data_IF_537429996544
#
_entry.id   IF_537429996544
#
_cell.length_a   1.000
_cell.length_b   1.000
_cell.length_c   1.000
_cell.angle_alpha   90.00
_cell.angle_beta   90.00
_cell.angle_gamma   90.00
#
_symmetry.space_group_name_H-M   'P 1'
#
loop_
_entity.id
_entity.type
_entity.pdbx_description
1 polymer ?
#
# COMPACT_ATOMS: atom_id res chain seq x y z
N UNK A 1 3.19 -16.78 -11.21
CA UNK A 1 2.74 -16.77 -9.85
C UNK A 1 1.47 -16.92 -9.85
N UNK A 2 0.49 -16.27 -10.11
CA UNK A 2 -1.02 -15.99 -10.36
C UNK A 2 -0.67 -16.93 -11.83
N UNK A 3 -1.62 -17.85 -12.09
CA UNK A 3 -1.68 -18.52 -13.35
C UNK A 3 -3.36 -18.49 -13.95
N UNK A 4 -3.86 -17.18 -13.27
CA UNK A 4 -5.46 -17.33 -13.38
C UNK A 4 -5.80 -16.70 -14.81
N UNK A 5 -7.15 -17.47 -15.22
CA UNK A 5 -7.13 -17.16 -16.80
C UNK A 5 -8.63 -16.60 -16.85
N UNK A 6 -8.82 -15.73 -17.04
CA UNK A 6 -10.40 -14.75 -17.36
C UNK A 6 -11.09 -14.89 -18.57
N UNK A 7 -12.31 -15.72 -18.51
CA UNK A 7 -13.03 -16.29 -19.51
C UNK A 7 -13.07 -15.01 -20.69
N UNK A 8 -13.37 -13.11 -20.02
CA UNK A 8 -13.48 -12.35 -20.85
C UNK A 8 -12.43 -11.46 -20.04
N UNK A 9 -12.28 -10.18 -20.60
CA UNK A 9 -11.59 -8.89 -20.60
C UNK A 9 -12.33 -7.55 -20.99
N UNK A 10 -12.76 -6.69 -20.23
CA UNK A 10 -13.18 -5.82 -21.22
C UNK A 10 -11.95 -4.82 -20.46
N UNK A 11 -11.33 -3.91 -21.41
CA UNK A 11 -10.79 -2.87 -21.18
C UNK A 11 -11.29 -1.87 -21.68
N UNK A 12 -11.83 -0.97 -20.37
CA UNK A 12 -12.78 -0.22 -20.51
C UNK A 12 -11.83 1.23 -20.69
N UNK A 13 -12.25 2.18 -21.67
CA UNK A 13 -12.09 3.45 -21.83
C UNK A 13 -12.91 4.55 -21.48
N UNK A 14 -14.15 4.40 -21.37
CA UNK A 14 -15.02 5.48 -20.07
C UNK A 14 -15.46 4.63 -19.44
N UNK A 15 -16.17 5.54 -18.58
CA UNK A 15 -17.07 5.22 -17.36
C UNK A 15 -18.52 4.15 -18.04
N UNK A 16 -19.45 4.39 -19.52
CA UNK A 16 -19.96 3.64 -19.60
C UNK A 16 -19.80 2.08 -20.05
N UNK A 17 -18.04 2.58 -20.32
CA UNK A 17 -18.02 0.65 -20.65
C UNK A 17 -17.64 -0.55 -19.27
N UNK A 18 -17.08 1.08 -18.21
CA UNK A 18 -17.53 0.13 -17.32
C UNK A 18 -18.47 -0.49 -16.56
N UNK A 19 -19.68 0.29 -16.88
CA UNK A 19 -21.36 0.18 -16.77
C UNK A 19 -21.62 -0.91 -17.30
N UNK A 20 -21.40 -0.91 -18.26
CA UNK A 20 -21.85 -1.83 -19.72
C UNK A 20 -20.85 -3.03 -18.99
N UNK A 21 -19.97 -3.09 -18.55
CA UNK A 21 -19.10 -4.34 -18.31
C UNK A 21 -19.96 -5.18 -16.52
N UNK A 22 -20.14 -4.23 -15.62
CA UNK A 22 -21.12 -4.80 -14.99
C UNK A 22 -21.97 -5.00 -14.54
N UNK A 23 -22.81 -4.58 -15.62
CA UNK A 23 -24.16 -5.16 -16.10
C UNK A 23 -24.38 -6.31 -16.80
N UNK A 24 -23.38 -6.97 -17.63
CA UNK A 24 -23.17 -7.85 -18.40
C UNK A 24 -22.21 -8.97 -17.95
N UNK A 25 -21.58 -8.64 -16.97
CA UNK A 25 -21.21 -9.66 -15.88
C UNK A 25 -22.33 -10.06 -14.89
N UNK A 26 -23.27 -9.37 -14.40
CA UNK A 26 -24.62 -9.96 -13.66
C UNK A 26 -25.01 -10.56 -14.36
N UNK A 27 -25.57 -10.41 -15.64
CA UNK A 27 -27.02 -10.66 -16.33
C UNK A 27 -26.10 -12.06 -16.75
N UNK A 28 -24.77 -12.55 -16.89
CA UNK A 28 -24.16 -13.70 -17.10
C UNK A 28 -23.52 -14.50 -15.88
N UNK A 29 -23.89 -14.11 -14.49
CA UNK A 29 -23.39 -14.29 -13.18
C UNK A 29 -22.04 -14.90 -13.64
N UNK A 30 -21.18 -14.10 -13.83
CA UNK A 30 -19.91 -14.11 -13.96
C UNK A 30 -19.17 -13.48 -12.85
N UNK A 31 -18.08 -14.33 -12.21
CA UNK A 31 -17.53 -13.38 -11.32
C UNK A 31 -16.48 -12.35 -11.43
N UNK A 32 -16.45 -11.39 -11.03
CA UNK A 32 -15.86 -10.10 -11.31
C UNK A 32 -14.39 -9.68 -10.67
N UNK A 33 -13.24 -9.06 -11.69
CA UNK A 33 -11.88 -9.31 -10.99
C UNK A 33 -12.16 -7.59 -11.47
N UNK A 34 -11.16 -6.72 -10.85
CA UNK A 34 -11.18 -5.53 -11.10
C UNK A 34 -9.74 -5.17 -10.99
N UNK A 35 -9.22 -4.86 -12.21
CA UNK A 35 -7.86 -4.14 -12.68
C UNK A 35 -7.21 -2.76 -12.65
N UNK A 36 -6.73 -2.42 -12.45
CA UNK A 36 -5.69 -0.99 -12.51
C UNK A 36 -4.28 -1.78 -12.38
N UNK A 37 -3.44 -1.32 -11.80
CA UNK A 37 -1.81 -1.65 -12.01
C UNK A 37 -1.74 -3.00 -11.77
N UNK A 38 -2.31 -3.88 -11.29
CA UNK A 38 -2.34 -5.29 -10.79
C UNK A 38 -1.59 -5.97 -10.01
N UNK A 39 -1.09 -4.71 -8.58
CA UNK A 39 -0.17 -4.65 -7.77
C UNK A 39 -0.35 -6.16 -6.56
N UNK A 40 -1.70 -6.36 -6.78
CA UNK A 40 -2.16 -7.37 -6.00
C UNK A 40 -1.49 -8.52 -5.62
N UNK A 41 -1.05 -8.76 -4.43
CA UNK A 41 -0.20 -10.09 -4.18
C UNK A 41 -0.50 -11.65 -3.99
N UNK A 42 -2.08 -11.52 -3.71
CA UNK A 42 -2.86 -12.49 -3.78
C UNK A 42 -3.58 -13.07 -5.74
N UNK A 43 -3.14 -11.73 -6.55
CA UNK A 43 -3.74 -11.91 -7.98
C UNK A 43 -5.48 -11.74 -8.17
N UNK A 44 -5.75 -11.45 -7.14
CA UNK A 44 -7.51 -11.32 -7.14
C UNK A 44 -7.48 -10.12 -8.14
N UNK A 45 -7.27 -9.14 -8.46
CA UNK A 45 -7.70 -8.66 -10.12
C UNK A 45 -8.18 -9.30 -11.19
N UNK A 46 -7.91 -10.93 -10.95
CA UNK A 46 -7.88 -11.87 -12.12
C UNK A 46 -8.51 -12.61 -12.01
N UNK A 47 -9.79 -13.03 -12.00
CA UNK A 47 -10.88 -14.44 -12.09
C UNK A 47 -10.18 -15.47 -12.35
N UNK A 48 -10.12 -16.30 -12.55
CA UNK A 48 -10.17 -17.57 -12.82
C UNK A 48 -11.63 -18.42 -14.02
N UNK A 49 -11.50 -18.08 -14.93
CA UNK A 49 -13.13 -18.47 -15.76
C UNK A 49 -14.12 -17.25 -15.80
N UNK A 50 -13.64 -16.35 -14.63
CA UNK A 50 -14.61 -15.16 -15.02
C UNK A 50 -14.53 -13.59 -16.03
N UNK A 51 -15.15 -12.56 -15.41
CA UNK A 51 -14.76 -11.79 -16.12
C UNK A 51 -14.16 -9.96 -15.85
N UNK A 52 -12.83 -10.31 -16.18
CA UNK A 52 -11.55 -9.18 -15.58
C UNK A 52 -12.18 -8.05 -15.77
N UNK A 53 -12.49 -6.62 -15.78
CA UNK A 53 -12.71 -5.23 -15.88
C UNK A 53 -11.23 -4.69 -15.60
N UNK A 54 -10.69 -4.32 -17.02
CA UNK A 54 -9.68 -3.42 -17.02
C UNK A 54 -9.06 -2.34 -17.14
N UNK A 55 -9.19 -1.16 -15.99
CA UNK A 55 -9.13 0.00 -16.06
C UNK A 55 -8.28 1.00 -16.85
N UNK A 56 -7.36 -0.01 -16.96
CA UNK A 56 -6.00 0.61 -17.49
C UNK A 56 -5.80 1.82 -18.81
N UNK A 57 -7.07 1.94 -19.20
CA UNK A 57 -7.18 2.67 -20.44
C UNK A 57 -7.89 3.89 -19.99
N UNK A 58 -8.63 3.83 -18.25
CA UNK A 58 -8.95 4.97 -17.68
C UNK A 58 -8.03 5.65 -16.87
N UNK A 59 -6.91 5.94 -17.36
CA UNK A 59 -5.21 6.49 -17.16
C UNK A 59 -5.36 7.87 -16.96
N UNK A 60 -6.13 9.04 -17.40
CA UNK A 60 -6.19 10.50 -17.40
C UNK A 60 -6.06 10.75 -16.19
N UNK A 61 -4.83 12.03 -15.89
CA UNK A 61 -4.73 12.58 -15.18
C UNK A 61 -4.97 14.82 -15.05
N UNK A 62 -5.77 15.33 -14.28
CA UNK A 62 -5.81 16.38 -14.90
C UNK A 62 -5.14 17.36 -13.64
N UNK A 63 -5.02 18.00 -13.36
CA UNK A 63 -4.03 19.25 -12.22
C UNK A 63 -4.73 20.55 -12.07
N UNK A 64 -5.30 20.99 -11.14
CA UNK A 64 -5.39 22.14 -10.69
C UNK A 64 -4.65 22.78 -9.68
N UNK A 65 -3.54 23.68 -10.39
CA UNK A 65 -2.39 24.10 -9.22
C UNK A 65 -3.08 25.13 -8.36
N UNK A 66 -4.09 25.80 -9.13
CA UNK A 66 -4.56 27.14 -8.20
C UNK A 66 -5.03 26.61 -6.69
N UNK A 67 -6.18 25.48 -7.46
CA UNK A 67 -6.48 24.68 -5.82
C UNK A 67 -5.94 23.35 -5.50
N UNK A 68 -4.94 23.39 -5.83
CA UNK A 68 -4.50 22.42 -5.56
C UNK A 68 -4.87 21.40 -4.98
N UNK A 69 -5.89 20.52 -6.94
CA UNK A 69 -6.50 19.44 -6.65
C UNK A 69 -6.09 18.63 -8.08
N UNK A 70 -6.04 17.44 -8.28
CA UNK A 70 -6.09 16.35 -9.12
C UNK A 70 -7.29 15.54 -9.32
N UNK A 71 -7.42 15.16 -10.36
CA UNK A 71 -8.72 14.11 -10.75
C UNK A 71 -7.70 13.27 -11.39
N UNK A 72 -7.97 12.16 -10.92
CA UNK A 72 -7.39 10.67 -10.99
C UNK A 72 -8.52 9.64 -11.51
N UNK A 73 -8.01 9.35 -12.71
CA UNK A 73 -9.14 8.12 -12.78
C UNK A 73 -8.81 6.95 -12.57
N UNK A 74 -9.01 5.84 -11.96
CA UNK A 74 -10.02 4.47 -11.93
C UNK A 74 -8.66 3.78 -11.75
N UNK A 75 -7.94 3.71 -13.13
CA UNK A 75 -6.78 2.89 -13.88
C UNK A 75 -5.55 3.92 -14.03
N UNK A 76 -5.23 5.22 -13.45
CA UNK A 76 -4.32 5.91 -13.64
C UNK A 76 -2.94 5.01 -12.64
N UNK A 77 -1.93 5.03 -13.26
CA UNK A 77 -0.63 5.01 -12.81
C UNK A 77 -0.19 5.82 -11.78
N UNK A 78 0.54 5.49 -10.56
CA UNK A 78 1.07 6.49 -9.73
C UNK A 78 2.11 7.39 -10.46
N UNK A 79 3.50 7.06 -11.47
CA UNK A 79 3.77 7.68 -12.24
C UNK A 79 3.28 8.71 -12.92
N UNK A 80 1.85 8.56 -13.84
CA UNK A 80 1.11 9.26 -14.53
C UNK A 80 0.48 10.50 -13.46
N UNK A 81 0.51 10.31 -11.85
CA UNK A 81 0.04 11.46 -11.19
C UNK A 81 1.38 11.97 -10.74
N UNK A 82 1.88 11.36 -10.40
CA UNK A 82 3.57 12.12 -10.10
C UNK A 82 4.22 12.83 -11.29
N UNK A 83 4.30 12.56 -12.68
CA UNK A 83 4.42 13.52 -13.92
C UNK A 83 3.76 14.71 -14.25
N UNK A 84 2.53 14.31 -13.73
CA UNK A 84 1.46 15.56 -13.64
C UNK A 84 1.40 16.39 -12.80
N UNK A 85 1.66 16.37 -11.93
CA UNK A 85 1.78 17.45 -10.58
C UNK A 85 2.62 18.19 -10.12
N UNK A 86 4.26 17.53 -10.39
CA UNK A 86 5.53 17.72 -10.40
C UNK A 86 6.05 18.76 -10.79
N UNK A 87 5.31 19.33 -12.21
CA UNK A 87 5.80 20.73 -12.68
C UNK A 87 5.23 21.24 -11.82
N UNK A 88 3.99 21.99 -11.06
CA UNK A 88 3.67 22.48 -10.11
C UNK A 88 4.54 22.23 -8.92
N UNK A 89 5.56 21.56 -8.59
CA UNK A 89 6.10 21.20 -7.09
C UNK A 89 5.23 20.75 -6.41
N UNK A 90 3.95 20.64 -7.01
CA UNK A 90 3.00 19.91 -6.03
C UNK A 90 3.11 17.80 -6.10
N UNK A 91 2.79 17.45 -4.67
CA UNK A 91 2.05 15.96 -4.95
C UNK A 91 1.04 15.76 -3.75
N UNK A 92 0.59 14.38 -4.23
CA UNK A 92 -0.20 13.73 -2.77
C UNK A 92 0.23 12.86 -2.73
N UNK A 93 -0.13 11.81 -1.14
CA UNK A 93 0.91 10.56 -0.77
C UNK A 93 0.18 9.77 -1.94
N UNK A 94 1.36 8.84 -2.07
CA UNK A 94 1.21 7.94 -2.69
C UNK A 94 2.30 6.97 -2.50
N UNK A 95 2.18 5.45 -3.38
CA UNK A 95 3.00 4.53 -2.87
C UNK A 95 4.34 4.55 -3.74
N UNK A 96 5.28 3.46 -3.22
CA UNK A 96 6.82 4.05 -3.72
C UNK A 96 7.22 3.47 -5.04
N UNK A 97 6.77 3.01 -5.47
CA UNK A 97 6.85 2.05 -6.99
C UNK A 97 5.56 2.82 -7.96
N UNK A 98 6.10 3.39 -9.08
CA UNK A 98 5.51 3.73 -9.94
C UNK A 98 4.32 3.59 -10.95
N UNK A 99 4.99 2.30 -11.05
CA UNK A 99 3.66 1.53 -11.63
C UNK A 99 2.48 0.77 -10.94
N UNK A 100 2.56 1.11 -9.81
CA UNK A 100 1.21 0.73 -8.78
C UNK A 100 -0.02 1.81 -9.79
N UNK A 101 -1.39 1.21 -9.25
CA UNK A 101 -2.51 1.53 -9.87
C UNK A 101 -3.00 2.18 -8.48
N UNK A 102 -3.39 3.62 -8.67
CA UNK A 102 -3.87 4.73 -8.08
C UNK A 102 -5.31 4.20 -7.42
N UNK A 103 -5.96 3.27 -7.92
CA UNK A 103 -7.57 2.68 -7.06
C UNK A 103 -7.44 1.73 -5.95
N UNK A 104 -6.48 0.56 -6.51
CA UNK A 104 -6.17 -0.57 -5.23
C UNK A 104 -5.60 -0.01 -4.41
N UNK A 105 -4.52 0.83 -4.57
CA UNK A 105 -3.69 1.40 -3.43
C UNK A 105 -4.57 2.76 -2.79
N UNK A 106 -5.56 3.33 -3.21
CA UNK A 106 -6.19 4.46 -2.15
C UNK A 106 -7.25 3.47 -1.76
N UNK A 107 -7.87 2.48 -2.01
CA UNK A 107 -8.82 2.13 -1.64
C UNK A 107 -8.34 1.26 -0.21
N UNK A 108 -7.47 0.60 -0.74
CA UNK A 108 -6.80 -0.31 0.70
C UNK A 108 -5.93 0.60 1.83
N UNK A 109 -6.01 2.10 1.46
CA UNK A 109 -5.51 3.21 2.13
C UNK A 109 -3.93 3.77 1.59
N UNK A 110 -3.20 3.34 0.90
CA UNK A 110 -2.00 3.87 0.27
C UNK A 110 -1.10 4.38 1.50
N UNK A 111 0.05 3.79 1.42
CA UNK A 111 1.57 3.97 2.62
C UNK A 111 2.61 4.75 1.27
N UNK A 112 3.17 5.44 1.89
CA UNK A 112 4.23 6.02 0.97
C UNK A 112 5.04 7.40 1.34
N UNK A 113 5.80 8.28 0.74
CA UNK A 113 7.34 8.96 1.08
C UNK A 113 6.52 9.66 1.64
N UNK A 114 5.17 10.40 1.63
CA UNK A 114 4.72 11.47 1.85
C UNK A 114 3.40 11.18 3.22
N UNK A 115 3.44 9.94 3.24
CA UNK A 115 2.33 9.58 4.81
C UNK A 115 2.46 9.76 5.87
N UNK A 116 3.90 9.88 6.53
CA UNK A 116 3.92 10.97 7.81
C UNK A 116 3.64 12.09 7.59
N UNK A 117 3.67 13.19 6.19
CA UNK A 117 3.89 14.24 6.45
C UNK A 117 1.97 14.67 6.33
N UNK A 118 1.36 14.06 5.37
CA UNK A 118 0.10 14.88 4.56
C UNK A 118 -0.98 13.53 5.27
N UNK A 119 -0.43 12.33 5.53
CA UNK A 119 -1.30 11.24 5.83
C UNK A 119 -1.43 10.65 4.66
N UNK A 120 -2.32 9.10 4.81
CA UNK A 120 -1.95 7.84 3.86
C UNK A 120 -2.58 8.52 2.20
N UNK A 121 -2.15 7.80 1.57
CA UNK A 121 -3.15 7.92 0.23
C UNK A 121 -4.79 8.50 0.10
N UNK A 122 -5.73 7.29 0.96
CA UNK A 122 -6.98 7.52 1.25
C UNK A 122 -7.12 9.01 1.68
N UNK A 123 -6.27 9.46 3.04
CA UNK A 123 -6.73 10.92 3.17
C UNK A 123 -6.79 12.11 2.67
N UNK A 124 -5.71 11.67 1.41
CA UNK A 124 -5.86 13.07 0.85
C UNK A 124 -6.97 12.67 -0.31
N UNK A 125 -8.09 12.01 -0.46
CA UNK A 125 -9.44 11.72 -1.27
C UNK A 125 -10.54 13.03 -1.01
N UNK A 126 -10.69 13.49 -1.71
CA UNK A 126 -12.00 14.55 -1.34
C UNK A 126 -13.04 14.03 -1.58
N UNK A 127 -13.38 13.34 -3.33
CA UNK A 127 -14.01 12.90 -3.63
C UNK A 127 -13.81 11.24 -4.57
N UNK A 128 -14.86 10.40 -4.77
CA UNK A 128 -14.52 9.20 -5.70
C UNK A 128 -16.33 9.30 -7.04
N UNK A 129 -16.25 9.47 -8.10
CA UNK A 129 -16.88 8.56 -8.62
C UNK A 129 -16.79 7.22 -8.91
N UNK A 130 -18.14 6.58 -8.66
CA UNK A 130 -18.04 5.07 -8.00
C UNK A 130 -19.08 4.41 -9.12
N UNK A 131 -19.07 3.44 -9.96
CA UNK A 131 -19.78 2.39 -10.56
C UNK A 131 -20.73 1.59 -9.19
N UNK A 132 -21.62 1.13 -9.08
CA UNK A 132 -22.14 0.45 -7.92
C UNK A 132 -22.42 -0.77 -9.05
N UNK A 133 -22.49 -1.87 -8.29
CA UNK A 133 -23.22 -3.40 -8.18
C UNK A 133 -24.15 -3.26 -9.33
N UNK A 134 -25.28 -2.33 -9.46
CA UNK A 134 -26.31 -2.30 -10.51
C UNK A 134 -25.68 -1.46 -11.35
N UNK A 135 -24.28 -0.99 -11.39
CA UNK A 135 -23.97 -0.23 -12.75
C UNK A 135 -24.53 1.35 -12.63
N UNK A 136 -24.98 1.56 -11.53
CA UNK A 136 -25.32 3.12 -11.49
C UNK A 136 -23.80 4.07 -11.39
N UNK A 137 -23.95 5.61 -12.17
CA UNK A 137 -22.87 5.82 -11.53
C UNK A 137 -23.28 6.97 -10.39
N UNK A 138 -22.42 7.36 -9.29
CA UNK A 138 -22.48 8.10 -8.17
C UNK A 138 -21.62 8.42 -7.86
N UNK A 139 -21.27 10.05 -7.19
CA UNK A 139 -20.38 10.47 -6.58
C UNK A 139 -20.26 10.53 -5.16
N UNK A 140 -19.28 10.15 -4.38
CA UNK A 140 -19.26 9.70 -2.81
C UNK A 140 -18.15 10.38 -2.50
N UNK A 141 -18.41 11.46 -0.89
CA UNK A 141 -17.82 12.58 -0.88
C UNK A 141 -18.30 13.08 0.42
N UNK A 142 -18.02 13.65 1.36
CA UNK A 142 -18.20 13.85 2.65
C UNK A 142 -19.85 14.15 2.97
N UNK A 143 -20.05 14.96 1.99
CA UNK A 143 -21.13 15.84 1.53
C UNK A 143 -22.42 15.24 0.72
N UNK A 144 -21.87 14.21 0.42
CA UNK A 144 -22.81 13.25 -0.89
C UNK A 144 -22.34 12.01 -0.91
N UNK A 145 -23.14 10.49 0.07
CA UNK A 145 -22.89 9.56 0.10
C UNK A 145 -21.98 9.06 1.53
N UNK A 146 -21.75 10.34 2.26
CA UNK A 146 -21.20 9.73 3.19
C UNK A 146 -20.22 8.91 3.86
N UNK A 147 -21.06 7.41 3.98
CA UNK A 147 -20.97 6.37 4.75
C UNK A 147 -20.07 5.42 3.11
N UNK A 148 -20.47 5.50 2.21
CA UNK A 148 -20.02 5.01 0.68
C UNK A 148 -18.44 5.29 1.02
N UNK A 149 -18.25 6.77 1.21
CA UNK A 149 -16.74 7.82 1.26
C UNK A 149 -15.88 6.99 2.46
N UNK A 150 -16.07 7.03 3.25
CA UNK A 150 -15.70 6.66 4.90
C UNK A 150 -15.64 5.23 4.16
N UNK A 151 -15.49 4.02 3.58
CA UNK A 151 -15.61 2.74 3.07
C UNK A 151 -14.93 2.57 2.12
N UNK A 152 -14.67 3.40 1.00
CA UNK A 152 -14.02 3.23 -0.10
C UNK A 152 -12.88 4.51 0.49
N UNK A 153 -12.22 4.63 1.58
CA UNK A 153 -11.06 5.04 2.39
C UNK A 153 -10.71 4.30 3.40
N UNK A 154 -10.21 3.30 2.60
CA UNK A 154 -9.11 1.90 3.27
C UNK A 154 -10.32 0.71 3.49
N UNK A 155 -11.42 0.54 3.08
CA UNK A 155 -12.13 -0.75 3.11
C UNK A 155 -11.84 -1.91 1.78
N UNK A 156 -11.13 -1.18 1.06
CA UNK A 156 -10.99 -2.08 -0.25
C UNK A 156 -12.10 -1.98 -0.96
N UNK A 157 -11.80 -2.61 -2.19
CA UNK A 157 -12.91 -2.52 -3.58
C UNK A 157 -14.44 -3.68 -3.45
N UNK A 158 -14.68 -3.19 -2.09
CA UNK A 158 -15.67 -3.73 -1.84
C UNK A 158 -17.38 -3.56 -2.14
N UNK A 159 -17.09 -1.91 -2.61
CA UNK A 159 -18.77 -1.81 -2.29
C UNK A 159 -18.93 -0.78 -3.82
N UNK A 160 -17.90 -1.16 -4.91
CA UNK A 160 -18.43 -0.63 -6.37
C UNK A 160 -16.72 -0.51 -6.76
N UNK A 161 -16.88 0.49 -8.23
CA UNK A 161 -15.37 0.32 -9.51
C UNK A 161 -15.50 2.08 -9.43
N UNK A 162 -14.68 2.22 -8.54
CA UNK A 162 -14.15 3.76 -8.73
C UNK A 162 -13.54 3.92 -10.23
N UNK A 163 -14.21 5.10 -11.24
CA UNK A 163 -13.88 5.39 -11.97
C UNK A 163 -12.67 6.81 -11.81
N UNK A 164 -13.01 7.69 -11.19
CA UNK A 164 -12.34 8.76 -10.71
C UNK A 164 -12.14 8.91 -9.27
N UNK A 165 -11.17 9.44 -8.78
CA UNK A 165 -10.73 10.06 -7.67
C UNK A 165 -10.43 11.62 -7.83
N UNK A 166 -10.62 12.16 -7.02
CA UNK A 166 -10.75 13.65 -6.50
C UNK A 166 -9.20 14.08 -5.51
N UNK A 167 -8.17 14.62 -5.54
CA UNK A 167 -7.17 14.42 -4.80
C UNK A 167 -6.77 15.87 -4.49
N UNK A 168 -6.70 16.44 -2.54
CA UNK A 168 -5.85 17.25 -2.19
C UNK A 168 -4.64 16.94 -2.82
N UNK A 169 -3.77 18.21 -3.28
CA UNK A 169 -2.44 17.95 -3.24
C UNK A 169 -1.71 19.13 -2.25
N UNK A 170 -0.39 18.96 -1.94
CA UNK A 170 0.70 19.33 -1.34
C UNK A 170 1.41 20.16 -1.74
N UNK A 171 2.30 21.35 -1.12
CA UNK A 171 3.28 21.59 -2.06
C UNK A 171 4.78 20.94 -0.99
N UNK A 172 5.47 20.28 -2.11
CA UNK A 172 6.39 19.57 -1.65
C UNK A 172 7.73 19.55 -2.07
N UNK A 173 7.75 21.11 -3.22
CA UNK A 173 9.00 20.78 -4.29
C UNK A 173 8.97 19.85 -5.04
N UNK A 174 10.10 19.53 -5.57
CA UNK A 174 10.62 18.30 -6.82
C UNK A 174 11.68 17.70 -5.97
N UNK A 175 12.27 17.97 -4.91
CA UNK A 175 14.12 17.08 -4.60
C UNK A 175 13.31 16.48 -3.19
N UNK A 176 14.43 15.09 -3.26
CA UNK A 176 14.51 14.38 -2.17
C UNK A 176 15.47 13.85 -1.69
N UNK A 177 15.71 13.52 -0.51
CA UNK A 177 17.41 13.27 -0.11
C UNK A 177 17.03 11.94 0.45
N UNK A 178 18.17 10.56 -0.24
CA UNK A 178 17.85 9.07 0.48
C UNK A 178 19.02 9.21 1.44
N UNK A 179 18.80 8.86 2.29
CA UNK A 179 20.06 7.86 3.33
C UNK A 179 19.85 6.49 3.95
N UNK A 180 21.14 5.83 3.57
CA UNK A 180 21.02 4.60 3.86
C UNK A 180 22.58 4.21 4.60
N UNK A 181 22.30 3.95 5.76
CA UNK A 181 23.71 2.80 6.15
C UNK A 181 23.33 1.51 6.21
N UNK A 182 24.53 0.85 5.87
CA UNK A 182 24.30 -0.72 5.46
C UNK A 182 25.38 -1.15 7.20
N UNK A 183 24.69 -2.23 7.53
CA UNK A 183 25.53 -2.92 9.07
C UNK A 183 25.75 -4.26 8.25
N UNK A 184 26.55 -5.00 9.01
CA UNK A 184 26.75 -6.70 8.86
C UNK A 184 25.86 -7.33 10.51
N UNK A 185 24.81 -8.30 10.12
CA UNK A 185 24.08 -8.90 10.50
C UNK A 185 24.36 -8.80 12.30
N UNK A 186 25.43 -9.00 12.53
CA UNK A 186 26.12 -9.27 13.90
C UNK A 186 25.63 -7.86 14.32
N UNK A 187 25.89 -6.71 14.16
CA UNK A 187 25.24 -5.27 14.39
C UNK A 187 24.25 -4.82 14.13
N UNK A 188 22.80 -6.17 13.72
CA UNK A 188 21.72 -5.00 12.93
C UNK A 188 20.77 -4.70 14.58
N UNK A 189 21.12 -5.52 15.43
CA UNK A 189 20.64 -5.71 16.49
C UNK A 189 20.29 -3.86 17.40
N UNK A 190 21.94 -3.98 17.62
CA UNK A 190 22.01 -2.35 18.43
C UNK A 190 21.79 -1.43 17.81
N UNK A 191 22.36 -1.51 15.79
CA UNK A 191 21.93 -0.39 15.27
C UNK A 191 20.31 0.20 15.17
N UNK A 192 19.26 -1.28 15.04
CA UNK A 192 17.72 -1.00 14.85
C UNK A 192 17.10 -0.75 16.37
N UNK A 193 17.98 -0.57 17.39
CA UNK A 193 17.98 -0.18 18.64
C UNK A 193 17.88 1.52 18.52
N UNK A 194 19.20 1.82 18.13
CA UNK A 194 19.28 3.34 17.65
C UNK A 194 18.23 4.08 16.92
N UNK A 195 17.83 3.27 15.86
CA UNK A 195 17.23 3.61 14.39
C UNK A 195 15.49 3.65 14.88
N UNK A 196 15.28 3.21 15.76
CA UNK A 196 13.91 2.96 16.29
C UNK A 196 14.04 3.99 17.71
N UNK A 197 14.67 4.34 18.50
CA UNK A 197 14.62 5.66 18.95
C UNK A 197 15.12 6.71 17.84
N UNK A 198 15.67 7.11 17.34
CA UNK A 198 15.80 7.92 16.15
C UNK A 198 13.95 8.08 15.17
N UNK A 199 13.35 6.92 15.04
CA UNK A 199 12.36 6.90 14.69
C UNK A 199 11.26 7.58 15.29
N UNK A 200 11.02 7.56 16.57
CA UNK A 200 10.38 8.13 17.90
C UNK A 200 10.22 9.48 17.55
N UNK A 201 10.97 9.90 17.66
CA UNK A 201 11.58 11.52 17.46
C UNK A 201 11.70 12.12 16.04
N UNK A 202 11.64 11.61 14.85
CA UNK A 202 11.86 11.72 13.38
C UNK A 202 10.73 12.72 13.17
N UNK A 203 11.18 14.16 12.33
CA UNK A 203 10.48 14.56 11.88
C UNK A 203 9.40 14.72 11.26
N UNK A 204 8.23 14.65 10.55
CA UNK A 204 7.33 14.52 9.57
C UNK A 204 7.63 14.61 8.20
N UNK A 205 8.33 15.00 8.03
CA UNK A 205 9.40 15.11 6.34
C UNK A 205 9.90 13.44 6.48
N UNK A 206 10.93 13.06 7.35
CA UNK A 206 11.24 12.29 7.39
C UNK A 206 10.67 10.73 7.22
N UNK A 207 10.84 9.90 6.59
CA UNK A 207 10.06 8.58 6.25
C UNK A 207 11.21 7.23 6.68
N UNK A 208 11.33 6.81 7.71
CA UNK A 208 12.36 5.89 8.35
C UNK A 208 12.16 4.78 7.96
N UNK A 209 13.37 3.95 7.21
CA UNK A 209 13.22 2.58 6.66
C UNK A 209 14.52 2.13 7.58
N UNK A 210 13.77 0.62 7.23
CA UNK A 210 15.01 -0.46 7.74
C UNK A 210 14.50 -1.74 6.63
N UNK A 211 15.73 -2.56 6.29
CA UNK A 211 15.77 -3.54 5.31
C UNK A 211 16.82 -4.83 6.19
N UNK A 212 16.53 -6.31 6.53
CA UNK A 212 17.58 -7.38 6.63
C UNK A 212 17.46 -7.98 5.34
N UNK A 213 18.48 -8.16 4.82
CA UNK A 213 18.34 -9.37 3.57
C UNK A 213 19.98 -10.05 3.66
N UNK A 214 19.86 -11.02 3.73
CA UNK A 214 21.49 -12.48 4.13
C UNK A 214 21.77 -11.62 5.25
N UNK A 215 22.97 -11.48 4.50
CA UNK A 215 23.99 -10.87 6.25
C UNK A 215 24.49 -9.18 6.59
N UNK A 216 23.26 -8.59 5.96
CA UNK A 216 23.31 -7.41 6.30
C UNK A 216 21.90 -6.41 6.13
N UNK A 217 22.00 -5.74 7.61
CA UNK A 217 21.14 -4.45 7.67
C UNK A 217 21.65 -3.27 7.67
N UNK A 218 20.21 -3.12 6.67
CA UNK A 218 20.09 -1.37 6.34
C UNK A 218 19.45 -0.85 6.64
N UNK A 219 19.25 0.60 7.52
CA UNK A 219 19.04 1.93 8.33
C UNK A 219 19.33 3.06 7.26
N UNK A 220 17.61 3.25 7.14
CA UNK A 220 17.98 4.64 6.48
C UNK A 220 16.92 5.82 6.87
N UNK A 221 16.62 6.86 5.93
CA UNK A 221 15.36 7.72 5.99
C UNK A 221 15.42 8.30 4.45
N UNK A 222 13.57 8.36 3.93
CA UNK A 222 13.95 9.57 2.99
C UNK A 222 13.19 10.86 3.42
N UNK A 223 13.77 11.96 2.59
CA UNK A 223 13.09 13.28 2.69
C UNK A 223 12.63 13.68 1.86
N UNK A 224 11.23 14.11 1.76
CA UNK A 224 10.98 14.49 0.93
C UNK A 224 10.83 16.14 1.39
N UNK A 225 11.11 17.08 0.12
CA UNK A 225 11.70 18.40 0.21
C UNK A 225 12.72 18.85 0.43
N UNK A 226 13.65 20.07 1.00
CA UNK A 226 14.84 20.35 0.81
C UNK A 226 15.99 19.82 1.04
N UNK A 227 16.78 19.25 0.59
CA UNK A 227 17.90 18.17 1.05
C UNK A 227 18.52 18.54 2.05
N UNK A 228 18.82 19.98 2.14
CA UNK A 228 19.60 20.17 3.07
C UNK A 228 18.90 20.76 4.70
N UNK A 229 17.65 20.68 4.44
CA UNK A 229 17.14 20.76 5.54
C UNK A 229 17.13 18.71 6.53
N UNK A 230 17.14 17.87 5.30
CA UNK A 230 16.78 16.41 5.52
C UNK A 230 18.27 16.18 6.42
N UNK A 231 19.41 16.67 5.61
CA UNK A 231 20.71 16.37 6.06
C UNK A 231 21.58 17.20 7.57
N UNK A 232 20.56 17.45 7.96
CA UNK A 232 20.57 17.67 9.69
C UNK A 232 20.29 16.30 10.32
N UNK A 233 19.27 15.62 9.69
CA UNK A 233 19.39 13.81 10.54
C UNK A 233 20.27 13.20 10.58
N UNK A 234 21.14 13.47 9.66
CA UNK A 234 22.18 12.15 9.11
C UNK A 234 22.96 12.13 10.43
N UNK A 235 24.10 13.17 11.00
CA UNK A 235 24.82 13.27 12.18
C UNK A 235 23.88 11.91 13.25
N UNK A 236 22.79 12.41 13.16
CA UNK A 236 21.64 11.66 14.26
C UNK A 236 21.48 10.30 13.61
N UNK A 237 21.04 9.95 12.44
CA UNK A 237 21.40 8.46 12.01
C UNK A 237 23.27 7.74 12.11
N UNK A 238 23.87 8.34 11.58
CA UNK A 238 25.42 7.85 11.82
C UNK A 238 25.24 7.62 13.33
N UNK A 239 24.82 8.37 14.32
CA UNK A 239 25.13 7.42 15.76
C UNK A 239 24.63 6.29 16.35
N UNK A 240 23.78 5.90 15.32
CA UNK A 240 23.07 4.69 15.57
C UNK A 240 24.58 3.52 15.61
N UNK A 241 25.59 3.77 14.81
CA UNK A 241 26.54 2.28 15.03
C UNK A 241 27.86 3.19 13.86
N UNK A 242 28.86 1.90 13.95
CA UNK A 242 29.60 2.35 12.44
C UNK A 242 29.22 1.26 11.59
N UNK A 243 28.57 1.68 10.41
CA UNK A 243 28.44 1.15 9.58
C UNK A 243 29.33 0.41 8.69
N UNK A 244 29.03 -0.80 7.34
CA UNK A 244 29.86 -0.71 6.82
C UNK A 244 30.13 -0.18 5.36
N UNK A 245 28.93 0.26 4.67
CA UNK A 245 28.93 1.23 3.74
C UNK A 245 27.42 2.14 4.00
N UNK A 246 27.72 3.69 3.45
CA UNK A 246 26.95 4.70 3.72
C UNK A 246 26.21 4.78 1.86
N UNK A 247 25.02 5.15 1.89
CA UNK A 247 24.32 6.11 0.89
C UNK A 247 23.72 7.17 1.37
N UNK A 248 24.10 8.37 0.52
CA UNK A 248 23.48 9.40 0.86
C UNK A 248 23.40 10.30 -0.56
N UNK A 249 21.88 10.22 -1.14
CA UNK A 249 21.65 10.69 -2.73
C UNK A 249 20.73 11.67 -2.47
N UNK A 250 21.14 13.03 -3.21
CA UNK A 250 19.91 13.88 -3.65
C UNK A 250 18.97 13.44 -5.06
N UNK A 251 18.02 13.49 -4.72
CA UNK A 251 16.73 12.89 -6.32
C UNK A 251 15.97 13.77 -6.59
N UNK A 252 15.94 14.06 -7.81
CA UNK A 252 14.34 14.37 -8.18
C UNK A 252 13.20 13.65 -7.23
N UNK A 253 12.31 14.39 -7.21
CA UNK A 253 10.96 13.08 -6.43
C UNK A 253 10.50 12.40 -7.71
N UNK A 254 10.62 12.72 -8.84
CA UNK A 254 10.00 11.67 -9.99
C UNK A 254 11.27 10.88 -9.82
N UNK A 255 12.36 10.47 -9.69
CA UNK A 255 13.91 9.74 -9.31
C UNK A 255 13.37 9.14 -8.72
N UNK A 256 12.82 9.48 -7.08
CA UNK A 256 12.37 8.82 -6.08
C UNK A 256 11.12 7.60 -6.01
N UNK A 257 10.07 8.11 -6.69
CA UNK A 257 9.02 7.40 -7.11
C UNK A 257 9.15 6.52 -8.09
N UNK A 258 10.48 6.55 -8.96
CA UNK A 258 11.01 5.37 -9.61
C UNK A 258 11.52 4.64 -9.33
N UNK A 259 12.48 4.37 -8.27
CA UNK A 259 13.56 3.96 -7.59
C UNK A 259 13.45 2.35 -7.40
N UNK A 260 12.32 2.27 -6.95
CA UNK A 260 12.24 0.77 -6.60
C UNK A 260 11.11 0.10 -7.74
N UNK A 261 11.15 1.02 -8.71
CA UNK A 261 10.18 0.34 -9.71
C UNK A 261 11.50 -1.05 -10.28
N UNK A 262 10.24 -1.97 -10.56
CA UNK A 262 11.28 -3.34 -10.95
C UNK A 262 10.51 -3.88 -12.06
N UNK A 263 11.01 -2.99 -13.38
CA UNK A 263 10.86 -3.70 -14.92
C UNK A 263 10.71 -4.97 -15.19
N UNK A 264 11.25 -6.17 -14.22
CA UNK A 264 11.53 -7.43 -14.43
C UNK A 264 10.11 -7.96 -13.50
N UNK A 265 9.49 -7.41 -12.35
CA UNK A 265 8.32 -8.08 -11.76
C UNK A 265 7.52 -8.86 -12.13
N UNK A 266 7.22 -9.41 -13.43
CA UNK A 266 6.50 -10.39 -13.75
C UNK A 266 7.08 -12.01 -13.84
N UNK A 267 8.51 -11.44 -14.01
CA UNK A 267 9.69 -12.93 -14.32
C UNK A 267 9.93 -13.31 -13.38
N UNK A 268 9.40 -13.17 -11.89
CA UNK A 268 9.37 -13.64 -10.54
C UNK A 268 7.54 -14.02 -9.93
N UNK A 269 8.01 -15.17 -8.99
CA UNK A 269 7.09 -15.52 -8.42
C UNK A 269 7.46 -14.79 -6.82
N UNK A 270 5.93 -14.46 -5.86
CA UNK A 270 6.13 -13.17 -5.08
C UNK A 270 5.36 -13.95 -4.00
N UNK A 271 5.51 -14.10 -2.92
CA UNK A 271 5.00 -14.05 -1.12
C UNK A 271 4.92 -13.16 -0.21
N UNK A 272 4.33 -12.35 0.31
CA UNK A 272 4.41 -11.27 1.42
C UNK A 272 3.60 -11.87 2.21
N UNK A 273 4.20 -11.67 3.82
CA UNK A 273 3.65 -11.63 5.04
C UNK A 273 3.77 -10.58 5.90
N UNK A 274 2.58 -9.62 6.40
CA UNK A 274 3.07 -8.37 7.06
C UNK A 274 2.10 -8.21 8.00
N UNK A 275 2.57 -7.41 8.44
CA UNK A 275 2.43 -6.97 10.34
C UNK A 275 2.65 -5.62 10.59
N UNK A 276 1.60 -5.12 11.51
CA UNK A 276 1.75 -3.85 12.21
C UNK A 276 2.08 -4.10 13.23
N UNK A 277 3.21 -3.21 13.76
CA UNK A 277 3.97 -3.13 14.83
C UNK A 277 3.56 -1.98 15.64
N UNK A 278 3.00 -2.04 17.16
CA UNK A 278 2.58 -0.31 17.66
C UNK A 278 3.84 -0.17 18.22
N UNK A 279 5.22 -0.46 18.16
CA UNK A 279 6.02 -0.35 18.84
C UNK A 279 7.00 -1.51 18.86
N UNK A 280 8.43 -0.91 18.54
CA UNK A 280 9.53 -2.23 17.75
C UNK A 280 10.37 -2.43 18.97
N UNK A 281 9.87 -2.99 20.35
CA UNK A 281 10.56 -3.46 21.41
C UNK A 281 11.77 -4.54 21.16
N UNK A 282 12.34 -4.62 22.02
CA UNK A 282 13.51 -5.07 21.97
C UNK A 282 13.74 -6.47 21.91
N UNK A 283 12.43 -7.18 22.32
CA UNK A 283 12.02 -8.91 21.78
C UNK A 283 11.69 -8.74 20.32
N UNK A 284 10.99 -7.92 19.89
CA UNK A 284 10.79 -7.82 18.31
C UNK A 284 11.74 -7.72 17.42
N UNK A 285 12.61 -6.57 18.13
CA UNK A 285 14.23 -6.20 17.67
C UNK A 285 14.94 -8.22 17.23
N UNK A 286 14.97 -8.91 18.20
CA UNK A 286 15.78 -9.87 18.51
C UNK A 286 15.25 -10.91 17.61
N UNK A 287 13.74 -10.91 17.20
CA UNK A 287 13.01 -11.74 16.47
C UNK A 287 13.37 -11.63 15.46
N UNK A 288 13.95 -10.38 14.80
CA UNK A 288 14.31 -9.69 13.37
C UNK A 288 15.73 -10.21 12.91
N UNK A 289 16.41 -9.89 13.60
CA UNK A 289 18.05 -10.11 13.76
C UNK A 289 17.88 -11.71 14.01
N UNK A 290 17.27 -12.91 14.19
CA UNK A 290 17.22 -13.98 14.48
C UNK A 290 16.77 -14.73 13.26
N UNK A 291 18.14 -15.00 12.07
CA UNK A 291 17.83 -15.19 11.10
C UNK A 291 19.40 -15.80 10.62
N UNK A 292 19.41 -17.54 10.22
CA UNK A 292 20.62 -17.86 9.39
C UNK A 292 20.71 -17.14 8.32
N UNK A 293 21.96 -16.66 7.92
CA UNK A 293 22.25 -15.41 6.75
C UNK A 293 22.83 -16.30 5.43
N UNK A 294 22.79 -17.77 6.03
CA UNK A 294 23.45 -18.44 4.99
C UNK A 294 22.14 -19.48 4.19
N UNK A 295 21.19 -19.21 4.93
CA UNK A 295 20.08 -19.72 4.30
C UNK A 295 19.10 -19.57 3.19
N UNK A 296 19.74 -19.41 2.16
CA UNK A 296 18.37 -18.78 1.19
C UNK A 296 17.43 -18.69 0.94
N UNK A 297 16.61 -19.60 1.83
CA UNK A 297 15.05 -19.15 1.31
C UNK A 297 14.51 -18.53 2.43
N UNK A 298 14.99 -17.93 3.68
CA UNK A 298 15.01 -16.81 4.42
C UNK A 298 14.63 -15.82 3.41
N UNK A 299 13.27 -15.23 3.71
CA UNK A 299 12.73 -14.16 2.91
C UNK A 299 14.16 -12.59 3.31
N UNK A 300 13.98 -11.56 2.60
CA UNK A 300 14.21 -10.39 3.14
C UNK A 300 13.02 -9.93 3.70
N UNK A 301 13.41 -9.05 4.67
CA UNK A 301 12.35 -8.23 5.72
C UNK A 301 12.84 -6.86 5.51
N UNK A 302 11.23 -6.04 5.84
CA UNK A 302 11.71 -4.78 5.91
C UNK A 302 10.42 -3.48 6.53
N UNK A 303 10.57 -2.78 7.70
CA UNK A 303 10.43 -2.43 7.97
C UNK A 303 10.02 -0.81 7.69
N UNK A 304 8.73 0.39 7.89
CA UNK A 304 8.63 1.35 7.79
C UNK A 304 8.13 1.90 8.48
N UNK A 305 8.63 3.01 8.88
CA UNK A 305 8.32 3.94 9.82
C UNK A 305 7.06 4.87 9.49
N UNK A 306 6.14 4.39 10.09
CA UNK A 306 4.28 5.08 11.03
C UNK A 306 3.93 6.27 11.46
N UNK A 307 2.93 6.48 11.93
CA UNK A 307 2.95 7.83 12.68
C UNK A 307 2.94 9.92 11.75
N UNK A 308 3.14 10.38 12.71
CA UNK A 308 3.01 11.53 12.54
C UNK A 308 1.54 11.98 11.68
N UNK A 309 1.04 12.30 10.18
CA UNK A 309 0.04 12.86 9.86
C UNK A 309 -1.14 11.64 9.77
N UNK A 310 -0.50 9.83 9.96
CA UNK A 310 -1.18 9.48 9.81
C UNK A 310 -1.72 9.63 10.99
N UNK A 311 -1.49 8.73 12.38
CA UNK A 311 -1.84 9.31 13.35
C UNK A 311 -3.19 9.86 14.05
N UNK A 312 -2.91 11.26 13.24
CA UNK A 312 -3.49 12.60 13.35
C UNK A 312 -5.09 12.19 13.10
N UNK A 313 -5.07 11.91 12.16
CA UNK A 313 -6.35 11.30 11.30
C UNK A 313 -7.07 10.14 12.76
N UNK A 314 -8.34 10.30 13.18
CA UNK A 314 -9.22 9.95 14.18
C UNK A 314 -8.97 8.73 13.48
N UNK A 315 -9.10 7.68 14.16
CA UNK A 315 -9.51 5.62 13.87
C UNK A 315 -11.14 5.51 13.35
N UNK A 316 -11.89 6.36 13.49
CA UNK A 316 -13.19 6.38 13.31
C UNK A 316 -13.25 7.13 11.37
N UNK A 317 -12.74 8.10 11.25
CA UNK A 317 -13.09 8.83 10.44
C UNK A 317 -12.89 8.44 8.86
N UNK A 318 -12.50 7.49 9.15
CA UNK A 318 -12.20 6.26 7.52
C UNK A 318 -11.85 4.42 8.03
N UNK A 319 -12.43 3.87 6.96
CA UNK A 319 -12.22 2.44 7.20
C UNK A 319 -11.03 1.96 7.72
N UNK A 320 -9.88 2.80 6.94
CA UNK A 320 -8.45 2.11 7.31
C UNK A 320 -8.24 2.37 9.04
N UNK A 321 -7.66 0.68 9.55
CA UNK A 321 -7.46 0.98 10.82
C UNK A 321 -6.33 0.99 10.84
N UNK A 322 -5.63 0.39 12.43
CA UNK A 322 -4.79 0.41 12.85
C UNK A 322 -3.68 2.03 13.01
N UNK A 323 -4.12 3.38 12.82
CA UNK A 323 -3.69 4.30 13.10
C UNK A 323 -2.64 4.83 13.74
N UNK A 324 -2.33 4.01 14.78
CA UNK A 324 -1.72 4.51 16.03
C UNK A 324 -0.60 3.56 16.05
N UNK A 325 -0.24 2.77 14.48
CA UNK A 325 0.83 1.68 14.58
C UNK A 325 2.17 2.40 14.39
N UNK A 326 3.24 2.18 15.04
CA UNK A 326 4.23 2.64 14.87
C UNK A 326 5.80 2.18 13.63
N UNK A 327 4.83 1.00 13.45
CA UNK A 327 6.04 0.36 11.98
C UNK A 327 5.07 -0.66 11.34
N UNK A 328 5.51 -1.19 9.94
CA UNK A 328 4.58 -1.69 8.97
C UNK A 328 5.63 -2.77 8.79
N UNK A 329 5.95 -4.03 8.90
CA UNK A 329 6.79 -5.28 8.84
C UNK A 329 6.25 -6.16 7.78
N UNK A 330 7.32 -6.32 6.62
CA UNK A 330 6.84 -6.77 5.76
C UNK A 330 8.19 -7.93 5.72
N UNK A 331 7.76 -9.98 5.60
CA UNK A 331 8.46 -10.58 4.74
C UNK A 331 7.99 -10.90 3.36
N UNK A 332 9.16 -10.27 2.70
CA UNK A 332 8.99 -10.54 1.45
C UNK A 332 9.71 -11.65 0.57
N UNK A 333 9.55 -12.69 0.33
CA UNK A 333 10.35 -13.82 -0.56
C UNK A 333 9.93 -13.57 -1.69
N UNK A 334 11.17 -14.12 -2.96
CA UNK A 334 11.10 -13.35 -4.26
C UNK A 334 11.88 -14.41 -4.71
N UNK A 335 11.43 -15.62 -5.96
CA UNK A 335 11.83 -16.98 -6.32
C UNK A 335 11.85 -16.87 -8.13
N UNK A 336 12.29 -17.91 -8.83
CA UNK A 336 11.65 -18.09 -10.08
C UNK A 336 11.28 -19.07 -10.56
N UNK A 337 11.89 -20.27 -9.29
CA UNK A 337 11.25 -22.02 -9.90
C UNK A 337 9.85 -22.07 -9.32
N UNK A 338 8.72 -22.59 -9.82
CA UNK A 338 7.24 -23.06 -9.22
C UNK A 338 7.82 -24.10 -8.56
N UNK A 339 9.21 -25.01 -8.47
CA UNK A 339 9.13 -26.24 -7.54
C UNK A 339 9.46 -25.38 -6.25
N UNK A 340 9.71 -24.69 -5.45
CA UNK A 340 10.27 -23.64 -4.56
C UNK A 340 8.85 -23.16 -3.86
N UNK A 341 8.05 -23.16 -4.18
CA UNK A 341 6.93 -22.53 -3.98
C UNK A 341 6.34 -22.60 -2.56
N UNK A 342 6.01 -24.07 -2.54
CA UNK A 342 6.03 -24.20 -0.65
C UNK A 342 6.95 -23.78 -0.26
N UNK A 343 8.31 -24.35 -0.05
CA UNK A 343 9.25 -23.80 0.39
C UNK A 343 9.76 -22.54 1.10
N UNK A 344 9.53 -21.64 -0.14
CA UNK A 344 9.33 -20.18 0.09
C UNK A 344 8.36 -19.34 0.83
N UNK A 345 7.50 -19.88 0.26
CA UNK A 345 6.08 -19.29 1.11
C UNK A 345 6.03 -19.80 2.45
N UNK A 346 6.54 -21.06 2.52
CA UNK A 346 6.80 -21.54 4.20
C UNK A 346 7.47 -20.58 5.07
N UNK A 347 8.64 -20.49 3.96
CA UNK A 347 9.85 -19.37 5.04
C UNK A 347 9.50 -18.52 5.59
N UNK A 348 8.03 -17.74 4.78
CA UNK A 348 8.09 -16.34 4.92
C UNK A 348 7.02 -16.26 5.61
N UNK A 349 6.46 -17.32 5.80
CA UNK A 349 5.03 -17.56 7.37
C UNK A 349 6.04 -17.57 8.28
N UNK A 350 6.87 -18.66 8.40
CA UNK A 350 7.65 -18.80 10.12
C UNK A 350 8.25 -17.63 10.14
N UNK A 351 9.15 -16.39 9.22
CA UNK A 351 9.66 -15.48 9.05
C UNK A 351 8.34 -14.20 9.91
N UNK A 352 7.21 -14.69 9.47
CA UNK A 352 6.52 -13.48 10.27
C UNK A 352 5.66 -14.18 11.23
N UNK A 353 5.92 -15.06 11.46
CA UNK A 353 5.07 -15.16 12.94
C UNK A 353 6.01 -15.62 13.88
N UNK A 354 7.22 -15.19 13.69
CA UNK A 354 8.79 -15.06 14.64
C UNK A 354 7.45 -13.25 15.39
N UNK A 355 6.78 -12.52 14.74
CA UNK A 355 6.59 -11.19 15.17
C UNK A 355 4.89 -11.36 15.65
N UNK A 356 4.38 -12.60 15.46
CA UNK A 356 3.18 -12.75 15.69
C UNK A 356 2.85 -11.93 16.91
N UNK A 357 3.73 -12.23 18.53
CA UNK A 357 3.78 -11.66 19.87
C UNK A 357 3.77 -10.30 19.62
N UNK A 358 4.22 -9.78 18.74
CA UNK A 358 4.23 -7.76 18.83
C UNK A 358 3.72 -7.54 18.12
N UNK A 359 2.80 -7.81 16.76
CA UNK A 359 1.82 -7.53 16.10
C UNK A 359 0.45 -7.22 16.70
N UNK A 360 -0.36 -6.12 16.52
CA UNK A 360 -1.85 -5.74 16.30
C UNK A 360 -2.37 -5.41 15.40
N UNK A 361 -1.81 -6.04 14.16
CA UNK A 361 -2.97 -6.33 12.91
C UNK A 361 -2.11 -6.40 11.83
N UNK A 362 -2.75 -5.62 10.45
CA UNK A 362 -2.18 -5.93 9.48
C UNK A 362 -2.60 -4.54 8.23
N UNK A 363 -1.63 -4.46 6.98
CA UNK A 363 -2.46 -3.75 6.00
C UNK A 363 -2.74 -4.28 4.85
N UNK A 364 -4.20 -3.94 4.74
CA UNK A 364 -4.90 -5.19 3.99
C UNK A 364 -4.26 -5.17 2.62
N UNK A 365 -3.62 -3.73 1.86
CA UNK A 365 -3.07 -4.31 0.31
C UNK A 365 -1.54 -5.24 0.72
N UNK A 366 -1.35 -5.68 1.86
CA UNK A 366 -0.03 -6.65 2.11
C UNK A 366 -0.84 -8.12 2.66
N UNK A 367 -2.26 -8.23 2.68
CA UNK A 367 -2.65 -9.72 2.64
C UNK A 367 -2.29 -9.94 1.49
N UNK A 368 -1.85 -11.67 1.60
CA UNK A 368 -1.89 -12.50 0.74
C UNK A 368 -3.45 -13.49 0.55
N UNK A 369 -2.66 -14.52 1.45
CA UNK A 369 -3.54 -15.83 1.29
C UNK A 369 -3.99 -16.16 2.96
N UNK A 370 -4.65 -15.09 3.30
CA UNK A 370 -5.12 -14.74 4.61
C UNK A 370 -6.31 -15.22 4.81
N UNK A 371 -7.02 -15.34 3.46
CA UNK A 371 -8.91 -14.65 3.50
C UNK A 371 -9.55 -14.15 4.65
N UNK A 372 -10.25 -14.68 5.61
CA UNK A 372 -11.18 -14.62 6.39
C UNK A 372 -10.26 -14.01 8.03
N UNK A 373 -9.44 -14.50 7.63
CA UNK A 373 -8.50 -14.30 9.27
C UNK A 373 -7.47 -13.16 8.86
N UNK A 374 -7.25 -12.73 7.41
CA UNK A 374 -6.63 -11.70 7.33
C UNK A 374 -7.70 -10.46 7.23
N UNK A 375 -8.70 -10.67 6.87
CA UNK A 375 -9.99 -9.42 7.21
C UNK A 375 -9.56 -9.07 8.82
N UNK A 376 -9.64 -9.92 9.63
CA UNK A 376 -9.89 -9.94 11.26
C UNK A 376 -8.76 -9.32 11.57
N UNK A 377 -7.50 -8.95 11.24
CA UNK A 377 -5.69 -8.59 11.22
C UNK A 377 -6.31 -7.38 10.49
N UNK A 378 -7.08 -6.92 9.57
CA UNK A 378 -6.95 -5.28 8.97
C UNK A 378 -7.56 -4.54 9.50
N UNK A 379 -9.46 -5.69 10.26
CA UNK A 379 -9.59 -4.31 10.49
C UNK A 379 -10.69 -4.94 11.82
N UNK A 380 -10.82 -3.77 12.73
CA UNK A 380 -11.36 -4.29 13.91
C UNK A 380 -12.82 -4.70 14.32
N UNK A 381 -13.17 -5.25 14.75
CA UNK A 381 -14.77 -5.79 15.29
C UNK A 381 -15.77 -4.89 14.72
N UNK A 382 -15.19 -3.37 15.57
CA UNK A 382 -16.54 -2.29 14.99
C UNK A 382 -16.31 -1.87 13.52
N UNK A 383 -15.05 -1.91 12.53
CA UNK A 383 -15.07 -1.30 11.41
C UNK A 383 -15.74 -2.04 10.63
N UNK A 384 -15.56 -3.78 10.50
CA UNK A 384 -15.79 -4.66 9.89
C UNK A 384 -17.19 -4.81 10.36
N UNK A 385 -18.43 -4.28 11.19
CA UNK A 385 -19.40 -4.33 11.37
C UNK A 385 -19.90 -3.24 10.38
N UNK A 386 -19.49 -2.55 10.65
CA UNK A 386 -20.00 -1.09 9.97
C UNK A 386 -19.30 -0.91 8.29
N UNK A 387 -18.12 -1.83 8.10
CA UNK A 387 -17.97 -1.99 6.53
C UNK A 387 -18.97 -3.06 5.89
N UNK A 388 -19.51 -4.13 6.66
CA UNK A 388 -21.16 -4.98 6.26
C UNK A 388 -22.03 -4.05 6.09
N UNK A 389 -22.57 -2.96 7.01
CA UNK A 389 -23.39 -2.45 6.68
C UNK A 389 -23.10 -1.31 5.71
N UNK A 390 -22.28 -0.97 5.25
CA UNK A 390 -21.93 -0.15 4.23
C UNK A 390 -22.04 -1.04 2.96
N UNK A 391 -21.71 -1.91 2.81
CA UNK A 391 -21.75 -3.09 1.82
C UNK A 391 -23.27 -3.93 1.63
N UNK A 392 -23.94 -3.97 2.57
CA UNK A 392 -25.17 -4.12 2.57
C UNK A 392 -26.05 -3.44 1.69
N UNK A 393 -25.84 -2.19 1.79
CA UNK A 393 -26.37 -0.50 1.43
C UNK A 393 -26.24 -0.70 -0.35
N UNK A 394 -25.05 -1.04 -0.68
CA UNK A 394 -23.95 -0.83 -2.29
C UNK A 394 -24.04 -1.58 -3.10
N UNK A 395 -23.56 -2.97 -2.26
CA UNK A 395 -23.59 -4.48 -2.78
C UNK A 395 -23.97 -5.65 -1.83
N UNK A 396 -25.67 -5.39 -1.88
CA UNK A 396 -26.04 -7.07 -1.24
C UNK A 396 -26.09 -7.85 -1.57
N UNK A 397 -25.17 -8.24 -2.80
CA UNK A 397 -25.31 -9.56 -3.63
C UNK A 397 -23.87 -10.17 -3.59
N UNK A 398 -23.36 -9.05 -2.96
CA UNK A 398 -21.94 -9.99 -2.88
C UNK A 398 -21.13 -9.91 -4.47
N UNK A 399 -21.34 -8.87 -4.88
CA UNK A 399 -20.90 -8.81 -6.69
C UNK A 399 -19.05 -8.39 -6.73
N UNK A 400 -19.14 -7.84 -5.81
CA UNK A 400 -17.91 -7.05 -5.68
C UNK A 400 -16.66 -8.26 -4.53
N UNK A 401 -16.62 -9.36 -4.63
CA UNK A 401 -16.11 -10.18 -3.78
C UNK A 401 -14.82 -10.63 -3.85
N UNK A 402 -14.24 -10.81 -5.29
CA UNK A 402 -13.04 -10.78 -5.46
C UNK A 402 -11.63 -10.16 -5.13
N UNK A 403 -11.67 -9.86 -3.98
CA UNK A 403 -10.72 -8.95 -2.85
C UNK A 403 -10.59 -9.80 -1.37
N UNK A 404 -9.78 -8.77 -0.77
CA UNK A 404 -10.41 -8.70 0.87
C UNK A 404 -11.54 -8.58 0.88
N UNK A 405 -12.23 -9.71 1.15
CA UNK A 405 -14.13 -9.53 1.05
C UNK A 405 -14.52 -9.77 2.41
N UNK A 406 -15.64 -8.25 2.20
CA UNK A 406 -16.12 -7.95 3.57
C UNK A 406 -17.63 -8.51 2.82
N UNK A 407 -17.81 -9.32 3.62
CA UNK A 407 -19.16 -10.19 3.27
C UNK A 407 -20.43 -9.00 3.73
N UNK A 408 -21.67 -8.98 3.12
CA UNK A 408 -23.05 -8.28 3.68
C UNK A 408 -23.57 -9.12 4.98
N UNK A 409 -23.98 -8.37 5.62
CA UNK A 409 -24.91 -8.84 6.69
C UNK A 409 -25.41 -10.28 7.11
N UNK A 410 -26.07 -10.36 5.71
CA UNK A 410 -27.05 -12.01 5.59
C UNK A 410 -26.42 -13.13 4.83
N UNK A 411 -24.90 -12.64 4.33
CA UNK A 411 -24.43 -13.62 3.77
C UNK A 411 -23.07 -14.18 4.75
#
# INVERSE_FOLDING_TARGET
MIDHRPKLIAQCASVGDVVTAVRTAREHELEIGVRCGGHNIAGLAVPHGGFMIDLTALGRVTVDPVARRARVQGGAMLGALDRATQPFGLATTAGNVSHTGVGGLTLGGGMGWLARQHGLTCDNVVSCTVVTADGDVMRASADEHPDLFWGLRGGGGNFGIVVEFEFRLHPVGTRALVTELTFPLDRATAALRGWRDLAEEAPRQATLTAAISGDTATLGYVWVGDPEAGRAMLAALRSVGVPRGEVVRELSYTELQTRDDNIEGHAYRRYWKGHYLPELSDGAIGALADRDPEDATVPGVSLQAYGGAIADVSEDATAFSHRHTRFEYVAAAKWSDPGEDGLRMGAARRAAAKLDPFAAGAYVNALSDEGASGVRRAYSKAKRARLAAVKDGYDPDNIFHLNHNIAPTGH
#
